data_IF_174974085218
#
_entry.id   IF_174974085218
#
_cell.length_a   1.000
_cell.length_b   1.000
_cell.length_c   1.000
_cell.angle_alpha   90.00
_cell.angle_beta   90.00
_cell.angle_gamma   90.00
#
_symmetry.space_group_name_H-M   'P 1'
#
loop_
_entity.id
_entity.type
_entity.pdbx_description
1 polymer ?
#
# COMPACT_ATOMS: atom_id res chain seq x y z
N UNK A 1 -19.51 -16.26 -5.55
CA UNK A 1 -18.86 -15.24 -5.98
C UNK A 1 -18.88 -14.28 -5.13
N UNK A 2 -17.35 -14.10 -4.29
CA UNK A 2 -17.27 -12.84 -3.16
C UNK A 2 -17.78 -11.65 -4.22
N UNK A 3 -18.42 -10.48 -3.91
CA UNK A 3 -18.63 -9.38 -4.37
C UNK A 3 -16.97 -8.38 -3.90
N UNK A 4 -16.62 -7.46 -5.24
CA UNK A 4 -15.22 -7.09 -4.85
C UNK A 4 -15.11 -6.12 -3.82
N UNK A 5 -14.50 -5.90 -2.99
CA UNK A 5 -14.41 -4.82 -2.13
C UNK A 5 -14.52 -3.44 -2.21
N UNK A 6 -13.72 -3.03 -3.42
CA UNK A 6 -14.28 -1.57 -4.08
C UNK A 6 -16.10 -1.32 -4.69
N UNK A 7 -17.08 -2.54 -4.59
CA UNK A 7 -17.96 -2.36 -4.73
C UNK A 7 -19.19 -2.74 -3.66
N UNK A 8 -18.48 -2.21 -2.22
CA UNK A 8 -19.15 -2.83 -1.35
C UNK A 8 -19.68 -1.28 -0.44
N UNK A 9 -17.96 -1.03 0.11
CA UNK A 9 -17.83 0.55 1.19
C UNK A 9 -16.84 0.96 0.30
N UNK A 10 -16.47 2.33 0.60
CA UNK A 10 -14.98 3.13 0.22
C UNK A 10 -13.86 2.82 1.47
N UNK A 11 -12.89 2.70 0.72
CA UNK A 11 -11.95 1.95 1.22
C UNK A 11 -11.32 2.07 2.97
N UNK A 12 -11.66 3.35 3.42
CA UNK A 12 -11.68 3.85 5.03
C UNK A 12 -12.62 3.29 5.73
N UNK A 13 -13.69 2.85 4.79
CA UNK A 13 -15.22 2.66 5.87
C UNK A 13 -15.08 0.71 5.32
N UNK A 14 -14.59 0.05 4.26
CA UNK A 14 -14.16 -0.96 4.38
C UNK A 14 -13.25 -1.76 5.03
N UNK A 15 -12.00 -1.13 5.25
CA UNK A 15 -10.77 -1.62 6.34
C UNK A 15 -11.40 -1.02 7.56
N UNK A 16 -12.32 -1.65 8.04
CA UNK A 16 -12.32 -1.27 9.38
C UNK A 16 -11.54 -1.98 10.32
N UNK A 17 -11.34 -2.01 11.48
CA UNK A 17 -10.36 -2.78 12.79
C UNK A 17 -10.26 -4.08 12.87
N UNK A 18 -11.52 -4.54 12.09
CA UNK A 18 -11.67 -6.31 12.34
C UNK A 18 -11.47 -6.45 11.27
N UNK A 19 -11.85 -5.94 9.92
CA UNK A 19 -11.48 -6.41 8.44
C UNK A 19 -9.81 -6.23 8.07
N UNK A 20 -9.29 -4.88 8.62
CA UNK A 20 -7.63 -4.54 8.54
C UNK A 20 -7.19 -5.97 9.12
N UNK A 21 -7.24 -6.56 10.70
CA UNK A 21 -7.00 -7.75 11.75
C UNK A 21 -7.16 -8.99 10.72
N UNK A 22 -8.41 -9.63 9.94
CA UNK A 22 -8.72 -10.50 9.28
C UNK A 22 -7.65 -10.71 8.46
N UNK A 23 -7.49 -9.54 6.97
CA UNK A 23 -6.75 -9.18 5.90
C UNK A 23 -5.35 -10.02 6.35
N UNK A 24 -4.56 -8.56 7.35
CA UNK A 24 -3.30 -9.25 7.78
C UNK A 24 -3.21 -10.59 8.62
N UNK A 25 -3.95 -11.29 9.33
CA UNK A 25 -3.49 -12.49 9.62
C UNK A 25 -3.81 -13.58 9.23
N UNK A 26 -4.34 -13.51 8.13
CA UNK A 26 -4.58 -15.01 6.46
C UNK A 26 -3.15 -15.14 6.04
N UNK A 27 -2.85 -16.24 6.40
CA UNK A 27 -1.47 -16.46 5.69
C UNK A 27 -1.63 -16.90 4.05
N UNK A 28 -2.63 -16.98 3.79
CA UNK A 28 -2.66 -17.07 2.01
C UNK A 28 -2.63 -15.65 1.66
N UNK A 29 -3.43 -14.90 2.60
CA UNK A 29 -2.96 -13.45 1.70
C UNK A 29 -1.73 -12.40 1.89
N UNK A 30 -1.08 -12.84 3.04
CA UNK A 30 -0.03 -12.62 3.34
C UNK A 30 1.19 -13.18 2.27
N UNK A 31 1.05 -14.49 1.92
CA UNK A 31 1.96 -15.17 1.03
C UNK A 31 1.32 -14.54 -0.38
N UNK A 32 -0.19 -14.13 -0.68
CA UNK A 32 0.16 -13.59 -2.11
C UNK A 32 0.59 -12.29 -2.36
N UNK A 33 0.43 -11.46 -1.16
CA UNK A 33 0.55 -9.98 -1.02
C UNK A 33 2.52 -10.14 -1.21
N UNK A 34 3.27 -11.11 -0.43
CA UNK A 34 4.41 -11.11 -0.69
C UNK A 34 5.32 -11.14 -2.10
N UNK A 35 4.49 -12.29 -2.44
CA UNK A 35 4.58 -12.76 -4.11
C UNK A 35 4.28 -11.47 -5.34
N UNK A 36 3.01 -10.86 -5.10
CA UNK A 36 3.19 -10.22 -6.04
C UNK A 36 4.51 -8.64 -5.27
N UNK A 37 4.60 -8.34 -4.43
CA UNK A 37 5.84 -7.27 -4.20
C UNK A 37 6.83 -7.69 -4.64
N UNK A 38 7.22 -8.90 -4.37
CA UNK A 38 8.46 -9.39 -4.46
C UNK A 38 8.42 -9.09 -6.33
N UNK A 39 7.42 -9.84 -6.74
CA UNK A 39 7.36 -9.12 -8.40
C UNK A 39 7.30 -8.30 -9.22
N UNK A 40 6.91 -7.58 -8.17
CA UNK A 40 6.61 -5.85 -8.84
C UNK A 40 7.92 -5.29 -8.42
N UNK A 41 9.06 -5.04 -6.88
CA UNK A 41 10.17 -5.02 -7.26
C UNK A 41 11.28 -5.34 -7.90
N UNK A 42 10.98 -6.54 -8.56
CA UNK A 42 11.55 -6.95 -9.79
C UNK A 42 11.68 -6.39 -11.23
N UNK A 43 9.93 -5.44 -11.41
CA UNK A 43 9.56 -5.26 -12.82
C UNK A 43 10.12 -3.65 -12.25
N UNK A 44 10.15 -3.18 -11.27
CA UNK A 44 10.94 -1.46 -11.09
C UNK A 44 12.09 -1.57 -11.70
N UNK A 45 12.84 -2.56 -12.04
CA UNK A 45 14.03 -2.70 -12.57
C UNK A 45 15.11 -1.46 -12.10
N UNK A 46 15.51 -1.59 -10.60
CA UNK A 46 16.00 -0.57 -10.19
C UNK A 46 17.62 -1.46 -10.31
N UNK A 47 18.72 -0.16 -10.25
CA UNK A 47 20.00 -0.86 -10.59
C UNK A 47 20.57 -1.59 -9.64
N UNK A 48 21.03 -2.83 -9.51
CA UNK A 48 22.19 -3.95 -8.98
C UNK A 48 23.00 -2.97 -8.93
N UNK A 49 23.41 -2.37 -8.39
CA UNK A 49 24.32 -1.41 -7.71
C UNK A 49 25.05 -1.37 -6.46
N UNK A 50 23.80 -2.48 -5.54
CA UNK A 50 24.12 -2.45 -4.12
C UNK A 50 23.75 -1.20 -3.27
N UNK A 51 23.25 -0.34 -4.05
CA UNK A 51 22.57 0.61 -3.38
C UNK A 51 21.18 0.84 -2.82
N UNK A 52 20.87 1.06 -1.84
CA UNK A 52 19.62 1.01 -1.05
C UNK A 52 18.16 2.22 -1.36
N UNK A 53 17.92 2.01 -2.29
CA UNK A 53 16.32 3.19 -3.19
C UNK A 53 16.14 3.46 -1.82
N UNK A 54 15.35 4.65 -1.94
CA UNK A 54 13.75 5.45 -1.30
C UNK A 54 12.67 4.99 -2.13
N UNK A 55 12.04 4.09 -1.49
CA UNK A 55 10.41 3.97 -2.26
C UNK A 55 9.74 4.43 -1.60
N UNK A 56 7.79 4.57 -2.63
CA UNK A 56 7.02 5.29 -2.23
C UNK A 56 6.25 3.99 -2.14
N UNK A 57 5.22 3.09 -1.46
CA UNK A 57 4.34 2.30 -1.02
C UNK A 57 3.30 2.70 -1.51
N UNK A 58 2.13 2.63 -2.26
CA UNK A 58 1.30 3.81 -2.24
C UNK A 58 0.11 2.48 -2.12
N UNK A 59 -0.67 2.95 -1.49
CA UNK A 59 -2.03 1.90 -1.04
C UNK A 59 -1.64 0.87 0.55
N UNK A 60 -0.34 1.00 1.41
CA UNK A 60 0.51 0.32 1.70
C UNK A 60 0.00 -0.49 2.92
N UNK A 61 -1.08 0.03 2.78
CA UNK A 61 -2.23 -1.32 4.06
C UNK A 61 -1.40 -1.31 5.75
N UNK A 62 -1.40 -2.50 5.94
CA UNK A 62 -0.77 -3.11 7.05
C UNK A 62 0.78 -3.43 6.95
N UNK A 63 1.48 -2.85 6.01
CA UNK A 63 2.84 -3.13 5.38
C UNK A 63 3.44 -3.89 5.11
N UNK A 64 2.48 -4.92 4.93
CA UNK A 64 3.18 -6.31 3.89
C UNK A 64 3.97 -6.36 2.66
N UNK A 65 3.09 -4.92 1.80
CA UNK A 65 3.91 -4.69 0.56
C UNK A 65 5.23 -4.10 1.07
N UNK A 66 5.34 -3.24 1.78
CA UNK A 66 6.75 -2.95 2.60
C UNK A 66 7.53 -3.73 3.34
N UNK A 67 7.06 -4.62 3.78
CA UNK A 67 8.36 -5.67 4.32
C UNK A 67 9.10 -5.86 3.50
N UNK A 68 8.39 -6.84 2.23
CA UNK A 68 9.06 -7.16 1.26
C UNK A 68 10.00 -6.25 0.20
N UNK A 69 10.25 -4.60 0.62
CA UNK A 69 10.77 -3.45 0.48
C UNK A 69 11.78 -3.34 1.15
N UNK A 70 11.73 -3.70 2.73
CA UNK A 70 12.73 -3.86 4.13
C UNK A 70 13.66 -4.97 3.61
N UNK A 71 13.35 -6.07 3.52
CA UNK A 71 13.78 -7.17 2.83
C UNK A 71 14.73 -7.55 1.74
N UNK A 72 14.43 -6.47 0.91
CA UNK A 72 15.38 -6.32 -0.16
C UNK A 72 16.28 -5.29 0.02
N UNK A 73 16.40 -4.70 1.79
CA UNK A 73 17.49 -3.21 1.55
C UNK A 73 16.97 -1.76 1.11
N UNK A 74 15.84 -1.63 0.83
CA UNK A 74 15.17 -0.40 0.78
C UNK A 74 14.77 0.42 1.69
N UNK A 75 14.82 1.07 2.21
CA UNK A 75 13.80 2.32 2.70
C UNK A 75 12.18 2.87 2.08
N UNK A 76 11.54 3.03 2.55
CA UNK A 76 9.79 3.09 2.28
C UNK A 76 9.44 4.38 3.06
N UNK A 77 8.88 5.03 2.31
CA UNK A 77 7.28 5.58 2.73
C UNK A 77 5.96 4.64 2.94
N UNK A 78 5.41 4.56 3.30
CA UNK A 78 3.76 3.51 2.71
C UNK A 78 2.93 5.43 3.22
N UNK A 79 2.07 5.32 2.61
CA UNK A 79 0.64 5.70 2.47
C UNK A 79 -0.68 5.19 1.54
N UNK A 80 -1.60 5.36 3.06
CA UNK A 80 -2.71 4.80 3.02
C UNK A 80 -4.14 5.71 3.35
N UNK A 81 -5.03 5.42 3.18
CA UNK A 81 -6.36 6.26 3.37
C UNK A 81 -7.14 5.69 4.76
N UNK A 82 -6.83 3.93 5.05
CA UNK A 82 -6.87 3.50 6.14
C UNK A 82 -6.16 3.78 7.54
N UNK A 83 -6.84 4.76 8.25
CA UNK A 83 -6.51 4.38 9.77
C UNK A 83 -5.98 3.27 10.19
N UNK A 84 -7.19 2.50 10.56
CA UNK A 84 -7.04 1.29 10.86
C UNK A 84 -5.57 0.23 10.05
N UNK A 85 -6.10 0.12 8.59
CA UNK A 85 -4.36 -0.49 8.19
C UNK A 85 -3.20 -0.11 8.77
N UNK A 86 -3.15 1.41 8.64
CA UNK A 86 -1.76 2.00 9.83
C UNK A 86 -1.77 1.39 11.19
N UNK A 87 -2.56 1.25 11.96
CA UNK A 87 -2.25 1.23 13.06
C UNK A 87 -2.20 -0.48 13.07
N UNK A 88 -2.46 -0.99 11.86
CA UNK A 88 -2.11 -2.52 12.31
C UNK A 88 -0.82 -2.74 11.83
N UNK A 89 -0.47 -2.14 10.42
CA UNK A 89 1.14 -1.62 10.61
C UNK A 89 2.21 -1.17 11.43
N UNK A 90 1.57 -0.54 12.49
CA UNK A 90 2.57 0.15 13.96
C UNK A 90 2.17 -1.14 14.72
N UNK A 91 1.54 -1.45 14.93
CA UNK A 91 1.51 -2.86 15.35
C UNK A 91 2.83 -3.82 15.17
N UNK A 92 2.91 -3.78 14.04
CA UNK A 92 3.27 -5.38 13.39
C UNK A 92 4.69 -4.50 13.20
N UNK A 93 4.99 -3.08 13.89
CA UNK A 93 6.42 -2.28 14.14
C UNK A 93 7.22 -2.64 12.94
N UNK A 94 6.67 -2.30 11.34
CA UNK A 94 7.31 -2.03 10.37
C UNK A 94 8.38 -1.14 10.52
N UNK A 95 9.23 -1.35 9.40
CA UNK A 95 10.18 -0.48 9.51
C UNK A 95 10.31 1.23 8.86
N UNK A 96 8.99 1.09 7.76
CA UNK A 96 9.09 2.46 6.89
C UNK A 96 8.30 3.59 7.62
N UNK A 97 8.30 4.56 7.06
CA UNK A 97 7.72 5.93 7.89
C UNK A 97 6.07 5.61 7.46
N UNK A 98 4.86 5.85 7.84
CA UNK A 98 3.66 5.85 7.42
C UNK A 98 2.91 6.89 7.59
N UNK A 99 2.03 7.27 6.27
CA UNK A 99 1.62 8.53 6.31
C UNK A 99 -0.01 7.87 5.72
N UNK A 100 -1.11 8.71 6.83
CA UNK A 100 -2.43 8.70 6.64
C UNK A 100 -2.64 9.76 5.31
N UNK A 101 -3.17 9.36 4.36
CA UNK A 101 -3.60 10.00 2.77
C UNK A 101 -4.37 8.98 2.10
N UNK A 102 -5.09 10.54 1.61
CA UNK A 102 -5.80 9.63 0.32
C UNK A 102 -5.11 9.99 -1.01
N UNK A 103 -4.49 9.24 -2.01
CA UNK A 103 -3.61 9.12 -3.07
C UNK A 103 -4.55 9.81 -4.42
N UNK A 104 -5.82 10.09 -4.35
CA UNK A 104 -6.76 10.38 -5.12
C UNK A 104 -6.22 12.39 -5.20
N UNK A 105 -5.88 12.69 -3.36
CA UNK A 105 -5.77 14.16 -3.80
C UNK A 105 -4.10 14.27 -3.42
N UNK A 106 -3.15 13.57 -4.21
CA UNK A 106 -1.74 13.69 -4.33
C UNK A 106 -1.30 13.38 -3.30
N UNK A 107 0.66 13.40 -3.27
CA UNK A 107 1.01 12.25 -2.78
C UNK A 107 2.02 13.56 -1.55
N UNK A 108 2.00 14.50 -1.67
CA UNK A 108 2.46 15.22 -0.80
C UNK A 108 3.88 15.26 -0.53
N UNK A 109 4.29 14.86 -1.98
CA UNK A 109 6.14 14.51 -1.61
C UNK A 109 6.58 15.89 -3.01
N UNK A 110 7.83 15.85 -2.07
CA UNK A 110 8.40 17.21 -3.70
C UNK A 110 9.14 16.48 -4.21
N UNK A 111 9.34 17.17 -5.71
CA UNK A 111 9.58 16.44 -6.97
C UNK A 111 11.47 15.43 -6.74
N UNK A 112 11.35 14.68 -7.35
CA UNK A 112 12.44 13.79 -7.80
C UNK A 112 13.38 13.38 -6.09
N UNK A 113 12.43 12.83 -4.92
CA UNK A 113 12.66 12.51 -3.55
C UNK A 113 13.06 11.21 -3.65
N UNK A 114 12.27 10.47 -4.49
CA UNK A 114 11.82 9.22 -4.55
C UNK A 114 12.17 8.63 -5.67
N UNK A 115 13.06 7.45 -5.58
CA UNK A 115 13.47 6.62 -6.76
C UNK A 115 12.69 5.53 -7.67
N UNK A 116 12.01 5.07 -6.80
CA UNK A 116 10.53 4.70 -7.65
C UNK A 116 8.84 4.53 -6.31
N UNK A 117 8.30 3.95 -6.92
CA UNK A 117 7.22 3.78 -6.50
C UNK A 117 6.25 2.44 -6.82
N UNK A 118 5.49 1.78 -5.89
CA UNK A 118 4.83 0.53 -5.95
C UNK A 118 3.60 0.55 -5.19
N UNK A 119 2.47 0.01 -6.09
CA UNK A 119 1.48 -0.27 -5.22
C UNK A 119 0.72 -1.64 -5.52
N UNK A 120 0.64 -2.19 -4.54
CA UNK A 120 -0.17 -3.46 -4.56
C UNK A 120 -1.42 -3.58 -4.30
N UNK A 121 -2.69 -3.91 -5.43
CA UNK A 121 -3.83 -3.95 -5.05
C UNK A 121 -4.75 -2.83 -4.81
N UNK A 122 -4.09 -1.82 -4.19
CA UNK A 122 -4.61 -0.06 -4.36
C UNK A 122 -5.07 0.51 -5.12
N UNK A 123 -4.29 0.54 -6.66
CA UNK A 123 -4.73 1.82 -7.54
C UNK A 123 -6.03 1.76 -8.07
N UNK A 124 -6.59 0.68 -8.00
CA UNK A 124 -7.83 -0.10 -8.23
C UNK A 124 -9.21 0.86 -7.65
N UNK A 125 -8.83 1.55 -6.78
CA UNK A 125 -9.62 2.42 -5.51
C UNK A 125 -10.29 3.57 -6.59
N UNK A 126 -9.42 4.02 -6.90
CA UNK A 126 -9.36 5.65 -8.03
C UNK A 126 -10.00 5.55 -8.96
N UNK A 127 -10.55 4.31 -9.35
CA UNK A 127 -11.84 4.19 -9.94
C UNK A 127 -13.16 4.03 -9.29
N UNK A 128 -13.36 4.59 -8.33
CA UNK A 128 -14.23 4.40 -7.51
C UNK A 128 -14.82 5.73 -7.16
N UNK A 129 -16.31 6.08 -7.51
CA UNK A 129 -16.86 7.22 -7.45
C UNK A 129 -17.55 7.07 -5.21
N UNK A 130 -16.71 7.44 -4.46
CA UNK A 130 -18.00 7.34 -3.32
C UNK A 130 -17.93 8.48 -2.76
N UNK A 131 -17.27 9.89 -3.68
CA UNK A 131 -18.00 11.54 -3.48
C UNK A 131 -18.36 11.99 -4.17
N UNK A 132 -19.55 12.61 -4.36
CA UNK A 132 -20.31 13.32 -4.91
C UNK A 132 -19.28 14.14 -6.02
N UNK A 133 -18.00 14.69 -5.58
CA UNK A 133 -17.24 15.45 -6.51
C UNK A 133 -15.99 14.30 -7.02
N UNK A 134 -16.10 12.92 -6.77
CA UNK A 134 -14.91 12.29 -7.66
C UNK A 134 -15.51 11.78 -9.12
N UNK A 135 -15.02 12.38 -10.00
CA UNK A 135 -14.58 11.67 -11.43
C UNK A 135 -14.11 10.84 -11.75
N UNK A 136 -14.51 9.67 -11.83
CA UNK A 136 -13.36 8.29 -12.08
C UNK A 136 -13.31 8.04 -13.60
N UNK A 137 -13.59 9.31 -14.46
CA UNK A 137 -14.13 9.36 -15.86
C UNK A 137 -12.84 9.78 -16.84
#
# INVERSE_FOLDING_TARGET
>A
MAARPELLAPPEIFYDETEARKYTSSSRIIDIQAKISERALELLALPDDGIPRLLLDIGCGSGLSGETLSENGHHWIGLDISQAMLNVALERETEGDLLLGDMGQGLGLRPGVIDGAISISAVQWLCNADKSSHEPR
#
